data_IF_673029016126
#
_entry.id   IF_673029016126
#
_cell.length_a   1.000
_cell.length_b   1.000
_cell.length_c   1.000
_cell.angle_alpha   90.00
_cell.angle_beta   90.00
_cell.angle_gamma   90.00
#
_symmetry.space_group_name_H-M   'P 1'
#
loop_
_entity.id
_entity.type
_entity.pdbx_description
1 polymer ?
#
# COMPACT_ATOMS: atom_id res chain seq x y z
N UNK A 1 -5.42 -45.40 14.86
CA UNK A 1 -4.49 -44.58 15.22
C UNK A 1 -5.25 -43.19 15.30
N UNK A 2 -5.82 -42.33 15.74
CA UNK A 2 -6.23 -40.64 15.67
C UNK A 2 -5.10 -40.33 15.06
N UNK A 3 -5.10 -39.88 13.99
CA UNK A 3 -4.63 -38.74 13.21
C UNK A 3 -4.59 -37.19 13.82
N UNK A 4 -3.23 -36.96 14.99
CA UNK A 4 -3.24 -36.12 15.51
C UNK A 4 -3.04 -34.91 14.92
N UNK A 5 -3.66 -34.06 14.09
CA UNK A 5 -3.31 -32.91 13.44
C UNK A 5 -2.63 -31.99 14.23
N UNK A 6 -1.51 -31.81 14.02
CA UNK A 6 0.05 -31.07 14.84
C UNK A 6 -0.88 -29.37 13.95
N UNK A 7 -1.40 -28.73 15.42
CA UNK A 7 -2.03 -27.54 14.76
C UNK A 7 -0.74 -26.64 14.05
N UNK A 8 -0.65 -26.21 13.16
CA UNK A 8 0.51 -25.23 12.76
C UNK A 8 0.78 -24.23 13.65
N UNK A 9 1.77 -23.84 14.75
CA UNK A 9 1.72 -23.10 15.49
C UNK A 9 1.67 -21.75 14.50
N UNK A 10 1.68 -21.86 13.00
CA UNK A 10 1.95 -20.48 12.72
C UNK A 10 0.63 -20.01 12.32
N UNK A 11 -0.65 -20.92 12.64
CA UNK A 11 -1.79 -20.19 12.21
C UNK A 11 -2.39 -19.42 13.30
N UNK A 12 -2.13 -19.58 14.42
CA UNK A 12 -2.63 -19.27 15.90
C UNK A 12 -2.51 -17.67 15.79
N UNK A 13 -0.82 -17.31 15.76
CA UNK A 13 -0.92 -16.12 15.53
C UNK A 13 -1.36 -15.07 13.98
N UNK A 14 -1.18 -16.23 13.52
CA UNK A 14 -1.87 -14.99 11.74
C UNK A 14 -3.09 -15.23 12.14
N UNK A 15 -4.19 -15.96 12.82
CA UNK A 15 -5.42 -15.47 12.93
C UNK A 15 -5.18 -14.28 14.24
N UNK A 16 -4.35 -14.57 15.06
CA UNK A 16 -4.65 -13.12 16.15
C UNK A 16 -4.06 -11.79 15.44
N UNK A 17 -3.40 -11.76 14.17
CA UNK A 17 -2.99 -10.80 13.50
C UNK A 17 -4.07 -10.15 12.79
N UNK A 18 -4.80 -10.70 12.44
CA UNK A 18 -5.99 -10.74 11.36
C UNK A 18 -7.50 -10.12 12.24
N UNK A 19 -7.54 -10.60 13.27
CA UNK A 19 -8.39 -10.37 14.01
C UNK A 19 -8.13 -8.65 14.33
N UNK A 20 -6.79 -8.32 14.58
CA UNK A 20 -6.44 -7.12 14.93
C UNK A 20 -6.61 -5.95 13.77
N UNK A 21 -6.28 -6.77 12.84
CA UNK A 21 -6.14 -5.54 11.77
C UNK A 21 -7.92 -5.34 10.89
N UNK A 22 -8.54 -6.35 11.58
CA UNK A 22 -9.97 -6.19 11.04
C UNK A 22 -10.90 -5.43 11.75
N UNK A 23 -10.34 -6.03 13.08
CA UNK A 23 -11.00 -4.80 14.39
C UNK A 23 -10.53 -3.52 13.99
N UNK A 24 -9.08 -2.86 13.55
CA UNK A 24 -9.27 -1.32 13.45
C UNK A 24 -9.80 -1.06 12.03
N UNK A 25 -10.09 -2.01 11.16
CA UNK A 25 -10.55 -1.35 10.06
C UNK A 25 -12.04 -1.53 10.22
N UNK A 26 -13.00 -2.05 11.46
CA UNK A 26 -14.23 -1.94 11.78
C UNK A 26 -14.01 -0.66 12.05
N UNK A 27 -13.46 -0.32 13.53
CA UNK A 27 -12.89 1.31 13.87
C UNK A 27 -13.30 2.64 12.69
N UNK A 28 -12.54 2.07 12.02
CA UNK A 28 -12.31 3.42 11.16
C UNK A 28 -13.54 3.27 9.87
N UNK A 29 -14.09 2.05 9.65
CA UNK A 29 -15.47 2.10 8.77
C UNK A 29 -16.74 2.93 9.91
N UNK A 30 -16.89 2.55 11.03
CA UNK A 30 -17.71 3.08 11.85
C UNK A 30 -17.22 4.30 11.96
N UNK A 31 -16.32 5.11 12.02
CA UNK A 31 -16.60 6.27 12.13
C UNK A 31 -16.27 7.19 11.05
N UNK A 32 -15.69 6.44 9.30
CA UNK A 32 -16.16 7.02 8.13
C UNK A 32 -17.64 7.38 7.99
N UNK A 33 -18.30 5.90 8.26
CA UNK A 33 -19.87 5.94 8.49
C UNK A 33 -20.54 6.93 9.04
N UNK A 34 -19.90 7.27 10.41
CA UNK A 34 -20.64 8.65 11.22
C UNK A 34 -20.36 9.78 10.10
N UNK A 35 -19.40 10.36 10.37
CA UNK A 35 -18.64 11.19 8.75
C UNK A 35 -19.50 11.47 7.91
N UNK A 36 -19.69 10.15 7.12
CA UNK A 36 -21.30 10.58 6.25
C UNK A 36 -22.35 10.99 6.61
N UNK A 37 -22.76 9.86 7.57
CA UNK A 37 -24.28 10.30 7.87
C UNK A 37 -23.85 11.73 8.52
N UNK A 38 -23.30 12.38 9.27
CA UNK A 38 -23.41 13.75 9.34
C UNK A 38 -22.97 14.96 8.38
N UNK A 39 -22.11 14.73 7.38
CA UNK A 39 -22.39 15.47 5.79
C UNK A 39 -23.77 14.76 5.65
N UNK A 40 -24.16 14.50 5.33
CA UNK A 40 -25.69 13.95 4.85
C UNK A 40 -26.80 15.03 5.67
N UNK A 41 -26.71 14.99 7.17
CA UNK A 41 -27.96 15.88 7.87
C UNK A 41 -27.19 17.31 7.68
N UNK A 42 -25.75 17.32 7.82
CA UNK A 42 -25.80 18.73 7.44
C UNK A 42 -26.24 19.54 6.23
N UNK A 43 -26.50 18.70 5.12
CA UNK A 43 -26.38 18.88 3.81
C UNK A 43 -27.80 18.56 3.45
N UNK A 44 -29.09 18.80 4.62
CA UNK A 44 -30.70 17.94 4.05
C UNK A 44 -30.89 18.28 2.76
N UNK A 45 -30.57 20.21 2.60
CA UNK A 45 -31.48 21.05 1.79
C UNK A 45 -30.76 20.43 0.22
N UNK A 46 -29.59 19.91 0.02
CA UNK A 46 -28.76 19.65 -0.95
C UNK A 46 -30.00 18.85 -2.16
N UNK A 47 -29.27 19.44 -3.26
CA UNK A 47 -29.89 18.92 -4.69
C UNK A 47 -29.63 17.18 -4.47
N UNK A 48 -30.30 16.55 -5.26
CA UNK A 48 -30.14 15.07 -5.37
C UNK A 48 -28.77 14.67 -6.24
N UNK A 49 -28.33 15.50 -7.15
CA UNK A 49 -27.21 15.50 -7.95
C UNK A 49 -26.16 15.04 -6.90
N UNK A 50 -25.89 16.28 -5.71
CA UNK A 50 -25.33 16.83 -5.25
C UNK A 50 -24.76 15.24 -3.62
N UNK A 51 -26.12 14.63 -3.32
CA UNK A 51 -26.47 13.42 -2.86
C UNK A 51 -26.14 12.60 -3.26
N UNK A 52 -26.46 11.88 -4.26
CA UNK A 52 -25.80 10.74 -5.31
C UNK A 52 -24.14 10.86 -5.80
N UNK A 53 -23.20 12.17 -5.59
CA UNK A 53 -22.00 12.58 -5.97
C UNK A 53 -21.40 11.89 -4.17
N UNK A 54 -21.86 12.62 -2.65
CA UNK A 54 -21.77 12.08 -1.39
C UNK A 54 -21.53 10.12 -1.52
N UNK A 55 -22.53 10.17 -2.03
CA UNK A 55 -23.02 8.87 -1.92
C UNK A 55 -21.71 7.99 -2.52
N UNK A 56 -21.24 7.77 -3.80
CA UNK A 56 -20.35 7.45 -4.54
C UNK A 56 -19.22 7.94 -4.07
N UNK A 57 -18.70 9.15 -3.23
CA UNK A 57 -16.99 9.23 -2.47
C UNK A 57 -17.48 8.60 -1.60
N UNK A 58 -18.21 8.10 -0.50
CA UNK A 58 -18.57 7.43 0.34
C UNK A 58 -18.15 6.27 0.52
N UNK A 59 -18.85 5.15 -1.18
CA UNK A 59 -18.40 4.18 -1.11
C UNK A 59 -17.05 3.86 -1.80
N UNK A 60 -16.55 4.50 -2.44
CA UNK A 60 -15.33 4.68 -2.93
C UNK A 60 -14.05 4.76 -1.54
N UNK A 61 -14.55 5.51 -0.87
CA UNK A 61 -13.84 5.70 0.55
C UNK A 61 -13.70 4.23 1.13
N UNK A 62 -14.89 3.42 1.29
CA UNK A 62 -14.84 2.55 1.93
C UNK A 62 -13.89 1.10 1.53
N UNK A 63 -14.23 1.06 0.33
CA UNK A 63 -13.33 0.12 -1.13
C UNK A 63 -12.04 0.50 -0.43
N UNK A 64 -11.57 1.77 -0.45
CA UNK A 64 -10.12 1.97 -0.33
C UNK A 64 -9.46 1.46 1.00
N UNK A 65 -10.66 1.77 2.22
CA UNK A 65 -10.27 1.49 3.73
C UNK A 65 -9.82 -0.27 3.67
N UNK A 66 -10.97 -1.14 2.98
CA UNK A 66 -10.66 -2.34 2.42
C UNK A 66 -9.46 -2.69 2.00
N UNK A 67 -8.88 -2.23 0.85
CA UNK A 67 -7.86 -1.99 0.07
C UNK A 67 -6.59 -1.77 0.89
N UNK A 68 -6.53 -1.05 2.03
CA UNK A 68 -5.48 -0.68 2.97
C UNK A 68 -5.33 -1.79 4.02
N UNK A 69 -6.56 -2.09 4.27
CA UNK A 69 -6.48 -2.81 5.82
C UNK A 69 -5.55 -4.56 4.79
N UNK A 70 -6.19 -4.70 3.83
CA UNK A 70 -5.76 -5.91 3.46
C UNK A 70 -4.40 -5.91 2.84
N UNK A 71 -3.82 -4.83 2.56
CA UNK A 71 -2.32 -4.40 2.58
C UNK A 71 -1.65 -4.56 3.30
N UNK A 72 -1.91 -3.79 4.67
CA UNK A 72 -0.97 -3.81 5.85
C UNK A 72 -1.12 -4.94 6.48
N UNK A 73 -2.41 -6.44 6.51
CA UNK A 73 -2.41 -7.36 7.06
C UNK A 73 -1.19 -8.60 6.26
N UNK A 74 -1.29 -8.06 4.98
CA UNK A 74 0.24 -8.66 4.43
C UNK A 74 1.11 -8.33 4.25
N UNK A 75 1.36 -6.83 4.64
CA UNK A 75 3.21 -6.54 4.84
C UNK A 75 3.68 -6.81 6.70
N UNK A 76 2.15 -6.76 7.37
CA UNK A 76 2.40 -7.34 8.93
C UNK A 76 2.99 -8.80 8.82
N UNK A 77 2.17 -9.70 8.00
CA UNK A 77 2.68 -11.44 7.71
C UNK A 77 3.78 -11.11 6.84
N UNK A 78 4.38 -10.91 6.15
CA UNK A 78 5.52 -10.76 5.71
C UNK A 78 6.41 -10.32 6.59
N UNK A 79 6.60 -9.40 7.12
CA UNK A 79 7.87 -8.57 8.45
C UNK A 79 7.67 -9.87 9.27
N UNK A 80 6.49 -10.65 9.85
CA UNK A 80 6.56 -11.59 10.90
C UNK A 80 7.51 -12.78 10.23
N UNK A 81 7.13 -13.50 9.14
CA UNK A 81 7.72 -14.35 8.65
C UNK A 81 9.02 -13.60 8.17
N UNK A 82 9.90 -12.36 7.81
CA UNK A 82 11.30 -11.90 7.54
C UNK A 82 11.85 -11.95 8.81
N UNK A 83 11.42 -11.70 10.08
CA UNK A 83 11.83 -12.11 11.62
C UNK A 83 12.14 -13.19 11.94
N UNK A 84 11.25 -14.40 11.77
CA UNK A 84 11.43 -15.40 11.54
C UNK A 84 12.74 -16.19 11.02
N UNK A 85 12.36 -15.83 9.68
CA UNK A 85 13.41 -15.74 8.44
C UNK A 85 14.55 -15.94 9.25
N UNK A 86 15.20 -14.41 9.56
CA UNK A 86 16.68 -13.88 9.88
C UNK A 86 16.98 -14.51 11.79
N UNK A 87 15.80 -14.67 12.41
CA UNK A 87 15.72 -15.54 13.79
C UNK A 87 16.23 -17.08 13.39
N UNK A 88 15.80 -17.63 12.46
CA UNK A 88 16.57 -19.07 12.04
C UNK A 88 17.61 -19.26 11.22
N UNK A 89 18.14 -18.15 10.95
CA UNK A 89 19.31 -17.98 10.44
C UNK A 89 20.15 -17.20 11.27
N UNK A 90 19.74 -16.84 12.16
CA UNK A 90 20.83 -16.16 13.45
C UNK A 90 21.96 -17.38 13.99
N UNK A 91 22.79 -16.87 13.94
CA UNK A 91 24.22 -17.87 13.93
C UNK A 91 24.32 -18.91 15.26
N UNK A 92 23.36 -18.36 16.12
CA UNK A 92 23.29 -18.83 17.50
C UNK A 92 22.50 -19.99 17.67
N UNK A 93 21.64 -20.05 16.38
CA UNK A 93 21.11 -21.26 16.17
C UNK A 93 21.45 -22.54 15.27
N UNK A 94 22.81 -22.35 14.74
CA UNK A 94 23.27 -23.27 14.35
C UNK A 94 24.80 -23.33 14.68
N UNK A 95 24.86 -23.77 16.04
CA UNK A 95 26.33 -23.88 16.92
C UNK A 95 27.41 -24.51 16.09
N UNK A 96 27.04 -25.64 15.04
CA UNK A 96 27.81 -25.92 14.13
C UNK A 96 28.30 -25.25 13.37
N UNK A 97 28.00 -24.12 12.46
CA UNK A 97 28.11 -22.92 11.54
C UNK A 97 28.95 -21.51 12.88
N UNK A 98 28.87 -21.66 13.73
CA UNK A 98 29.36 -20.76 14.84
C UNK A 98 30.71 -20.80 14.50
N UNK A 99 31.46 -19.69 13.98
CA UNK A 99 33.14 -19.31 13.89
C UNK A 99 33.73 -19.70 15.12
N UNK A 100 34.67 -21.01 14.83
CA UNK A 100 35.13 -21.35 15.69
C UNK A 100 36.06 -21.01 16.56
N UNK A 101 36.56 -19.28 16.45
CA UNK A 101 36.79 -18.77 16.90
C UNK A 101 35.96 -17.91 18.14
N UNK A 102 34.62 -18.02 17.76
CA UNK A 102 33.79 -17.77 18.53
C UNK A 102 33.70 -18.64 20.12
N UNK A 103 33.87 -19.92 19.38
CA UNK A 103 33.94 -20.59 20.54
C UNK A 103 34.79 -20.68 21.25
N UNK A 104 35.68 -20.75 20.74
CA UNK A 104 37.15 -20.87 21.52
C UNK A 104 37.03 -19.60 22.24
N UNK A 105 37.04 -17.85 21.95
CA UNK A 105 36.48 -17.28 23.06
C UNK A 105 35.89 -17.15 24.08
N UNK A 106 34.97 -18.08 23.88
CA UNK A 106 33.88 -18.30 25.14
C UNK A 106 34.60 -19.07 25.70
N UNK A 107 34.93 -20.18 25.46
CA UNK A 107 35.59 -21.20 26.16
C UNK A 107 36.58 -20.68 26.88
N UNK A 108 37.70 -19.08 26.55
CA UNK A 108 38.89 -18.71 27.03
C UNK A 108 38.24 -17.54 28.02
N UNK A 109 37.33 -17.15 27.94
CA UNK A 109 36.60 -16.41 29.06
C UNK A 109 36.05 -17.11 30.25
N UNK A 110 35.43 -18.23 29.81
CA UNK A 110 35.06 -19.31 30.76
C UNK A 110 36.32 -19.73 31.72
N UNK A 111 36.96 -19.95 31.38
CA UNK A 111 38.28 -20.33 32.04
C UNK A 111 39.18 -19.45 32.49
N UNK A 112 39.16 -18.12 31.87
CA UNK A 112 39.46 -17.33 32.86
C UNK A 112 38.89 -16.89 33.72
N UNK A 113 37.00 -16.68 33.62
CA UNK A 113 36.84 -16.70 35.39
C UNK A 113 37.05 -17.57 36.18
N UNK A 114 36.68 -18.77 35.74
CA UNK A 114 37.43 -20.25 36.33
C UNK A 114 38.94 -19.81 37.53
N UNK A 115 39.80 -19.28 37.22
CA UNK A 115 41.13 -18.85 37.23
C UNK A 115 41.13 -17.97 38.37
N UNK A 116 40.54 -16.80 38.01
CA UNK A 116 39.97 -15.48 38.82
C UNK A 116 39.08 -16.06 40.20
N UNK A 117 38.36 -17.00 40.19
CA UNK A 117 37.28 -17.76 41.03
C UNK A 117 38.53 -18.57 41.99
N UNK A 118 39.32 -18.96 41.31
CA UNK A 118 40.49 -20.23 42.60
C UNK A 118 41.53 -19.00 42.79
N UNK A 119 41.61 -18.21 42.11
CA UNK A 119 42.68 -17.07 43.08
C UNK A 119 41.79 -16.22 43.73
N UNK A 120 40.52 -16.00 43.67
CA UNK A 120 39.77 -15.38 44.76
C UNK A 120 39.65 -16.22 46.20
N UNK A 121 39.41 -17.35 46.01
CA UNK A 121 39.55 -17.96 46.89
C UNK A 121 40.88 -18.65 48.15
N UNK A 122 41.73 -18.18 47.76
CA UNK A 122 42.95 -18.14 48.23
C UNK A 122 42.97 -17.29 49.22
N UNK A 123 42.79 -15.97 49.16
CA UNK A 123 43.01 -14.61 49.51
C UNK A 123 41.74 -14.84 50.77
N UNK A 124 40.88 -15.64 51.13
CA UNK A 124 39.90 -15.23 51.89
C UNK A 124 40.09 -16.58 53.14
N UNK A 125 41.07 -16.76 53.42
CA UNK A 125 41.40 -17.97 54.11
C UNK A 125 42.51 -17.33 55.37
N UNK A 126 42.04 -16.19 55.75
CA UNK A 126 42.12 -14.86 56.96
C UNK A 126 41.32 -14.29 57.30
N UNK A 127 40.51 -14.69 57.53
CA UNK A 127 39.31 -14.55 59.14
C UNK A 127 38.10 -15.49 59.06
N UNK A 128 38.86 -16.63 59.82
CA UNK A 128 37.50 -17.38 60.40
C UNK A 128 37.08 -16.39 61.53
N UNK A 129 35.79 -15.50 61.39
CA UNK A 129 34.45 -15.12 62.58
C UNK A 129 33.56 -16.25 62.58
N UNK A 130 33.06 -17.22 63.21
CA UNK A 130 32.16 -17.60 63.58
C UNK A 130 30.74 -16.71 63.89
N UNK A 131 30.26 -16.25 62.97
CA UNK A 131 28.49 -15.83 63.11
C UNK A 131 27.54 -16.62 62.66
N UNK A 132 27.01 -17.56 62.83
CA UNK A 132 26.01 -18.62 62.78
C UNK A 132 24.48 -17.62 62.81
N UNK A 133 23.62 -17.82 61.47
CA UNK A 133 22.26 -17.35 61.52
C UNK A 133 21.76 -17.54 60.67
N UNK A 134 20.75 -18.88 60.91
CA UNK A 134 20.43 -19.03 60.00
C UNK A 134 18.73 -18.41 59.53
N UNK A 135 18.37 -18.45 58.35
CA UNK A 135 17.28 -18.02 57.81
C UNK A 135 16.98 -18.88 56.55
N UNK A 136 16.28 -19.42 56.68
CA UNK A 136 14.87 -20.58 56.63
C UNK A 136 14.11 -20.21 55.30
N UNK A 137 13.97 -21.15 55.32
CA UNK A 137 13.02 -21.90 53.90
C UNK A 137 11.72 -21.09 53.89
N UNK A 138 11.02 -21.75 52.87
CA UNK A 138 9.49 -21.18 52.92
C UNK A 138 9.57 -19.99 51.63
N UNK A 139 8.46 -19.50 50.26
CA UNK A 139 7.31 -20.54 50.25
C UNK A 139 6.89 -20.15 48.38
N UNK A 140 6.66 -21.24 47.68
CA UNK A 140 5.49 -20.87 47.25
C UNK A 140 4.27 -20.32 47.58
N UNK A 141 3.81 -19.07 46.70
CA UNK A 141 2.55 -18.47 46.64
C UNK A 141 1.89 -17.99 45.48
N UNK A 142 0.74 -18.45 44.93
CA UNK A 142 -0.33 -17.94 43.71
C UNK A 142 -0.49 -16.52 44.03
N UNK A 143 -1.07 -16.10 42.79
CA UNK A 143 -2.00 -14.89 42.29
C UNK A 143 -3.14 -14.21 43.52
N UNK A 144 -3.78 -13.11 42.82
CA UNK A 144 -3.51 -12.42 41.98
C UNK A 144 -4.33 -10.93 42.87
N UNK A 145 -4.28 -10.02 41.11
CA UNK A 145 -5.10 -8.43 41.40
C UNK A 145 -4.44 -7.38 42.25
N UNK A 146 -4.97 -6.36 40.58
CA UNK A 146 -4.58 -4.82 40.78
C UNK A 146 -5.77 -4.25 41.92
N UNK A 147 -5.46 -2.98 41.97
CA UNK A 147 -5.27 -1.96 41.67
C UNK A 147 -4.56 -0.44 42.21
N UNK A 148 -4.04 0.36 41.14
CA UNK A 148 -4.22 1.60 41.11
C UNK A 148 -3.98 3.03 43.02
N UNK A 149 -4.03 3.88 42.85
CA UNK A 149 -2.75 4.92 42.15
C UNK A 149 -2.12 6.27 42.98
N UNK A 150 -1.20 7.24 42.63
CA UNK A 150 -1.25 8.86 42.74
C UNK A 150 -0.23 8.62 44.03
N UNK A 151 0.45 10.09 43.78
CA UNK A 151 1.32 10.95 44.47
C UNK A 151 2.77 10.90 44.98
N UNK A 152 3.35 11.68 44.00
CA UNK A 152 4.09 12.64 44.26
C UNK A 152 5.14 12.52 45.29
N UNK A 153 6.59 13.70 45.05
CA UNK A 153 7.15 14.18 45.18
C UNK A 153 8.32 13.97 46.32
N UNK A 154 8.96 15.43 46.55
CA UNK A 154 10.37 14.78 46.70
C UNK A 154 10.81 15.24 48.26
N UNK A 155 12.57 14.77 48.11
CA UNK A 155 13.21 15.36 49.67
C UNK A 155 14.53 14.54 49.09
N UNK A 156 16.00 15.15 48.75
CA UNK A 156 16.74 16.11 49.74
C UNK A 156 17.27 15.55 51.04
N UNK A 157 18.78 15.25 51.15
CA UNK A 157 19.41 15.23 52.01
C UNK A 157 19.99 13.93 51.81
N UNK A 158 21.41 14.07 50.80
CA UNK A 158 22.57 14.70 51.88
C UNK A 158 23.37 13.81 52.85
N UNK A 159 25.08 14.01 52.54
CA UNK A 159 25.78 12.99 53.81
C UNK A 159 26.22 11.88 52.68
N UNK A 160 27.17 11.36 52.89
CA UNK A 160 29.02 12.39 53.01
C UNK A 160 29.70 11.20 52.90
N UNK A 161 30.60 11.92 52.38
CA UNK A 161 32.41 11.93 52.61
C UNK A 161 33.30 10.12 52.33
N UNK A 162 34.37 9.84 51.95
CA UNK A 162 35.57 8.98 51.81
C UNK A 162 35.61 7.93 51.79
N UNK A 163 35.34 7.27 50.54
CA UNK A 163 37.08 6.59 50.31
C UNK A 163 37.43 6.53 49.16
N UNK A 164 38.80 7.17 49.11
CA UNK A 164 39.59 7.21 47.96
C UNK A 164 40.19 5.46 47.78
N UNK A 165 39.92 4.77 47.04
CA UNK A 165 40.37 3.68 47.25
C UNK A 165 41.59 3.47 46.09
N UNK A 166 42.08 3.92 45.80
CA UNK A 166 43.40 3.44 44.89
C UNK A 166 43.11 2.71 43.53
N UNK A 167 42.38 2.32 43.12
CA UNK A 167 42.69 0.82 42.05
C UNK A 167 44.06 1.12 41.64
N UNK A 168 44.62 -0.25 41.39
CA UNK A 168 46.31 -0.47 40.92
C UNK A 168 45.83 -0.23 39.45
N UNK A 169 46.68 0.32 38.34
CA UNK A 169 46.83 0.49 36.83
C UNK A 169 46.34 -0.91 36.10
N UNK A 170 45.05 -0.87 35.61
CA UNK A 170 44.31 -1.65 35.07
C UNK A 170 44.87 -1.57 33.72
N UNK A 171 45.85 -2.57 33.15
CA UNK A 171 46.41 -2.44 31.71
C UNK A 171 45.57 -2.03 30.55
N UNK A 172 46.25 -1.15 29.92
CA UNK A 172 45.11 -0.55 28.85
C UNK A 172 44.65 -1.71 28.00
N UNK A 173 43.45 -1.76 27.61
CA UNK A 173 43.02 -2.94 26.80
C UNK A 173 43.52 -2.38 25.48
N UNK A 174 44.33 -3.65 24.69
CA UNK A 174 44.72 -3.76 23.44
C UNK A 174 43.25 -3.31 22.32
N UNK A 175 43.79 -2.21 21.85
CA UNK A 175 42.81 -2.39 20.73
C UNK A 175 42.58 -3.47 20.05
N UNK A 176 41.05 -3.73 19.75
CA UNK A 176 40.85 -5.10 18.67
C UNK A 176 41.75 -4.67 17.29
N UNK A 177 42.16 -5.20 17.16
CA UNK A 177 43.24 -5.22 15.19
C UNK A 177 41.90 -5.78 14.69
N UNK A 178 41.57 -4.86 14.07
CA UNK A 178 40.42 -4.86 12.65
C UNK A 178 40.61 -5.34 11.68
N UNK A 179 39.70 -6.75 11.49
CA UNK A 179 40.08 -7.61 10.17
C UNK A 179 40.16 -6.76 8.97
N UNK A 180 41.02 -6.93 8.14
CA UNK A 180 40.35 -6.02 6.36
C UNK A 180 39.03 -6.99 6.06
N UNK A 181 38.62 -8.29 6.84
CA UNK A 181 37.21 -8.32 6.26
C UNK A 181 36.18 -7.54 7.07
N UNK A 182 36.04 -7.13 8.11
CA UNK A 182 35.64 -6.41 8.51
C UNK A 182 34.86 -5.14 8.44
N UNK A 183 35.87 -4.48 7.67
CA UNK A 183 35.92 -3.00 7.55
C UNK A 183 35.08 -2.94 5.71
N UNK A 184 35.52 -4.34 5.15
CA UNK A 184 34.45 -4.56 3.74
C UNK A 184 33.55 -4.78 4.23
N UNK A 185 32.94 -5.44 5.28
CA UNK A 185 31.46 -6.03 5.30
C UNK A 185 30.73 -4.43 6.08
N UNK A 186 31.37 -3.47 6.64
CA UNK A 186 31.07 -1.75 6.94
C UNK A 186 30.77 -1.64 6.09
N UNK A 187 31.61 -1.16 5.01
CA UNK A 187 31.29 -0.52 3.91
C UNK A 187 30.54 -0.97 2.95
N UNK A 188 29.95 -2.24 3.24
CA UNK A 188 29.15 -2.84 2.16
C UNK A 188 27.65 -2.24 2.75
N UNK A 189 27.84 -2.62 4.39
CA UNK A 189 26.44 -2.23 5.05
C UNK A 189 25.97 -0.69 4.67
N UNK A 190 27.08 0.09 5.07
CA UNK A 190 27.27 1.42 5.12
C UNK A 190 26.66 1.85 3.50
N UNK A 191 27.03 1.42 2.46
CA UNK A 191 26.19 1.50 1.61
C UNK A 191 24.85 1.45 1.20
N UNK A 192 24.66 -0.18 1.86
CA UNK A 192 23.49 -0.18 1.64
C UNK A 192 22.49 0.50 2.58
N UNK A 193 23.01 1.41 3.93
CA UNK A 193 22.08 2.12 4.68
C UNK A 193 21.56 3.37 4.05
N UNK A 194 22.93 3.95 2.94
CA UNK A 194 22.65 5.04 2.15
C UNK A 194 21.54 4.66 1.21
N UNK A 195 21.66 3.79 0.19
CA UNK A 195 20.84 3.52 -0.55
C UNK A 195 19.03 3.47 0.44
N UNK A 196 19.18 2.79 1.14
CA UNK A 196 17.80 3.02 2.11
C UNK A 196 17.64 4.46 2.33
N UNK A 197 18.56 4.91 2.82
CA UNK A 197 17.91 6.62 3.40
C UNK A 197 17.87 7.27 2.19
N UNK A 198 18.50 7.26 0.86
CA UNK A 198 18.22 8.15 -0.09
C UNK A 198 16.48 7.62 -0.54
N UNK A 199 16.26 6.21 -0.19
CA UNK A 199 14.90 5.90 -0.67
C UNK A 199 14.06 6.51 0.31
N UNK A 200 13.85 6.29 1.17
CA UNK A 200 13.40 7.37 2.56
C UNK A 200 13.17 8.61 1.95
N UNK A 201 13.80 9.41 1.73
CA UNK A 201 13.77 11.17 1.46
C UNK A 201 13.22 10.70 0.28
N UNK A 202 13.33 10.03 -1.13
CA UNK A 202 12.72 10.09 -2.16
C UNK A 202 10.84 9.69 -1.89
N UNK A 203 11.03 8.79 -1.04
CA UNK A 203 9.06 8.19 -1.11
C UNK A 203 8.81 9.82 -0.10
N UNK A 204 9.18 10.33 0.91
CA UNK A 204 9.33 11.47 1.59
C UNK A 204 8.58 13.04 0.85
N UNK A 205 9.67 12.86 -0.40
CA UNK A 205 9.72 14.27 -1.33
C UNK A 205 8.43 13.98 -2.34
N UNK A 206 7.85 12.62 -2.46
CA UNK A 206 7.03 12.41 -3.08
C UNK A 206 5.40 12.59 -2.25
N UNK A 207 5.63 12.53 -1.17
CA UNK A 207 4.32 12.65 -0.17
C UNK A 207 4.01 14.00 0.07
N UNK A 208 5.08 15.05 0.11
CA UNK A 208 5.56 16.43 0.00
C UNK A 208 5.02 17.02 -1.06
N UNK A 209 5.30 16.63 -1.70
CA UNK A 209 4.90 17.31 -3.64
C UNK A 209 3.14 16.73 -3.45
N UNK A 210 2.81 15.49 -3.32
CA UNK A 210 1.22 15.14 -3.02
C UNK A 210 0.62 15.97 -2.43
N UNK A 211 0.69 16.60 -1.10
CA UNK A 211 0.07 17.01 -0.20
C UNK A 211 0.39 18.72 -0.36
N UNK A 212 1.24 19.29 -1.06
CA UNK A 212 1.17 20.77 -2.33
C UNK A 212 -0.10 20.44 -2.87
N UNK A 213 0.58 19.35 -3.94
CA UNK A 213 -0.73 19.36 -4.90
C UNK A 213 -2.07 19.30 -4.64
N UNK A 214 -2.62 18.77 -3.25
CA UNK A 214 -3.43 18.46 -2.15
C UNK A 214 -4.05 20.09 -1.97
N UNK A 215 -3.21 20.47 -1.62
CA UNK A 215 -3.38 21.94 -0.91
C UNK A 215 -3.68 23.04 -2.33
N UNK A 216 -2.74 23.33 -3.05
CA UNK A 216 -3.12 24.06 -4.40
C UNK A 216 -4.51 23.44 -4.40
N UNK A 217 -4.78 22.46 -5.18
CA UNK A 217 -6.10 22.08 -5.57
C UNK A 217 -7.01 22.41 -4.85
N UNK A 218 -7.16 22.32 -3.30
CA UNK A 218 -8.29 23.11 -2.05
C UNK A 218 -8.09 24.10 -2.61
N UNK A 219 -7.15 25.14 -2.46
CA UNK A 219 -7.37 26.64 -2.95
C UNK A 219 -8.23 26.66 -4.59
N UNK A 220 -7.58 25.80 -5.34
CA UNK A 220 -8.20 26.35 -6.81
C UNK A 220 -9.64 26.18 -6.48
N UNK A 221 -10.40 25.44 -6.23
CA UNK A 221 -11.45 24.65 -6.03
C UNK A 221 -12.53 26.40 -5.43
N UNK A 222 -11.75 26.82 -4.34
CA UNK A 222 -12.37 28.45 -3.79
C UNK A 222 -13.04 29.00 -4.78
N UNK A 223 -12.52 29.23 -5.81
CA UNK A 223 -11.77 30.58 -6.36
C UNK A 223 -12.74 30.50 -7.45
N UNK A 224 -12.88 29.20 -8.13
CA UNK A 224 -13.81 28.87 -9.01
C UNK A 224 -15.65 29.11 -8.41
N UNK A 225 -15.91 28.39 -7.26
CA UNK A 225 -17.15 28.69 -7.28
C UNK A 225 -17.56 30.13 -6.93
N UNK A 226 -16.50 31.13 -6.50
CA UNK A 226 -16.68 32.48 -6.45
C UNK A 226 -16.66 33.60 -7.95
N UNK A 227 -16.23 32.68 -9.06
CA UNK A 227 -16.32 33.82 -10.25
C UNK A 227 -17.47 33.48 -11.03
N UNK A 228 -18.72 32.31 -10.37
CA UNK A 228 -19.84 32.28 -11.34
C UNK A 228 -21.18 32.34 -10.69
N UNK A 229 -20.94 33.50 -9.73
CA UNK A 229 -22.16 33.53 -9.05
C UNK A 229 -22.69 35.10 -9.71
N UNK A 230 -21.83 35.62 -10.87
CA UNK A 230 -22.28 37.28 -10.93
C UNK A 230 -22.78 37.61 -12.34
N UNK A 231 -23.57 36.71 -13.42
CA UNK A 231 -24.19 36.77 -14.77
C UNK A 231 -25.14 36.12 -14.74
N UNK A 232 -25.99 36.70 -14.33
CA UNK A 232 -27.64 36.80 -14.66
C UNK A 232 -28.53 37.78 -14.23
N UNK A 233 -28.45 38.73 -14.44
CA UNK A 233 -29.86 39.92 -14.54
C UNK A 233 -30.63 39.82 -16.00
N UNK A 234 -31.88 39.59 -15.51
CA UNK A 234 -32.91 39.93 -16.01
C UNK A 234 -32.60 40.00 -18.42
N UNK A 235 -33.92 38.72 -18.67
CA UNK A 235 -34.71 39.38 -19.84
C UNK A 235 -35.44 38.13 -19.77
N UNK A 236 -36.61 38.46 -19.61
CA UNK A 236 -37.71 38.08 -20.15
C UNK A 236 -38.23 38.13 -21.63
N UNK A 237 -38.15 37.13 -21.90
CA UNK A 237 -38.95 36.81 -23.10
C UNK A 237 -39.21 35.18 -23.26
N UNK A 238 -40.88 34.83 -23.82
CA UNK A 238 -41.10 33.64 -24.70
C UNK A 238 -40.99 32.35 -24.29
N UNK A 239 -42.10 31.44 -24.02
CA UNK A 239 -42.07 30.28 -23.68
C UNK A 239 -42.49 29.81 -24.94
N UNK A 240 -41.34 28.98 -25.42
CA UNK A 240 -41.12 27.88 -26.97
C UNK A 240 -40.46 27.04 -25.78
N UNK A 241 -41.47 25.37 -25.63
CA UNK A 241 -40.86 24.40 -24.77
C UNK A 241 -39.95 23.75 -25.26
N UNK A 242 -38.78 23.48 -24.59
CA UNK A 242 -37.77 22.78 -24.54
C UNK A 242 -38.34 20.99 -25.26
N UNK A 243 -38.25 20.53 -26.11
CA UNK A 243 -38.29 19.51 -26.84
C UNK A 243 -36.85 18.70 -25.95
N UNK A 244 -37.10 17.68 -24.98
CA UNK A 244 -35.99 16.47 -24.59
C UNK A 244 -35.08 16.26 -25.28
N UNK A 245 -35.25 16.14 -26.80
CA UNK A 245 -33.92 15.99 -27.87
C UNK A 245 -33.19 16.62 -27.76
N UNK A 246 -33.17 17.87 -27.21
CA UNK A 246 -32.10 18.86 -27.16
C UNK A 246 -31.10 19.15 -25.86
N UNK A 247 -31.96 18.41 -24.59
CA UNK A 247 -31.14 18.66 -23.87
C UNK A 247 -29.71 16.90 -23.69
N UNK A 248 -30.39 15.84 -24.29
CA UNK A 248 -29.55 14.84 -24.60
C UNK A 248 -28.48 15.71 -25.61
N UNK A 249 -28.51 15.80 -26.58
CA UNK A 249 -27.69 16.15 -27.51
C UNK A 249 -26.72 17.15 -26.82
N UNK A 250 -27.06 17.98 -26.15
CA UNK A 250 -26.08 19.24 -25.26
C UNK A 250 -25.26 18.63 -24.47
N UNK A 251 -25.74 17.81 -23.82
CA UNK A 251 -24.86 16.62 -23.07
C UNK A 251 -23.90 16.04 -22.94
N UNK A 252 -23.86 15.16 -24.71
CA UNK A 252 -23.03 14.39 -25.49
C UNK A 252 -21.45 15.31 -25.93
N UNK A 253 -21.85 16.60 -25.21
CA UNK A 253 -20.50 17.46 -25.48
C UNK A 253 -19.81 17.95 -24.17
N UNK A 254 -19.89 17.64 -23.41
CA UNK A 254 -19.30 17.60 -22.02
C UNK A 254 -18.00 17.11 -22.25
N UNK A 255 -16.89 17.45 -23.03
CA UNK A 255 -15.61 17.52 -22.62
C UNK A 255 -15.18 16.78 -21.40
N UNK A 256 -14.62 14.93 -22.04
CA UNK A 256 -13.96 14.56 -20.67
C UNK A 256 -13.19 15.37 -20.02
N UNK A 257 -12.90 15.30 -18.67
CA UNK A 257 -11.11 16.22 -17.98
C UNK A 257 -10.25 15.05 -18.61
N UNK A 258 -8.86 15.02 -18.70
CA UNK A 258 -8.24 14.70 -19.24
C UNK A 258 -7.87 13.82 -17.87
N UNK A 259 -7.73 13.61 -17.00
CA UNK A 259 -7.66 13.01 -15.39
C UNK A 259 -9.02 11.81 -15.85
N UNK A 260 -9.79 12.14 -16.07
CA UNK A 260 -11.01 10.81 -16.31
C UNK A 260 -10.71 10.24 -17.65
N UNK A 261 -9.97 10.79 -18.36
CA UNK A 261 -9.94 10.12 -19.64
C UNK A 261 -8.65 9.25 -19.45
N UNK A 262 -7.67 9.47 -18.73
CA UNK A 262 -6.68 8.87 -18.24
C UNK A 262 -7.13 7.78 -17.34
N UNK A 263 -8.15 7.65 -16.15
CA UNK A 263 -8.98 6.82 -14.99
C UNK A 263 -9.55 6.08 -16.43
N UNK A 264 -10.70 6.62 -17.20
CA UNK A 264 -11.20 5.60 -18.13
C UNK A 264 -10.66 4.60 -18.91
N UNK A 265 -9.06 4.63 -19.15
CA UNK A 265 -8.04 4.19 -20.46
C UNK A 265 -7.71 3.30 -19.32
N UNK A 266 -7.44 3.39 -18.17
CA UNK A 266 -7.02 2.28 -17.15
C UNK A 266 -7.76 1.59 -16.47
N UNK A 267 -9.11 1.62 -16.76
CA UNK A 267 -10.30 0.59 -16.02
C UNK A 267 -10.37 0.14 -17.51
N UNK A 268 -10.67 0.26 -18.87
CA UNK A 268 -10.57 -0.52 -19.67
C UNK A 268 -9.27 -1.46 -20.28
N UNK A 269 -8.05 -0.86 -19.49
CA UNK A 269 -6.59 -1.99 -19.30
C UNK A 269 -7.45 -3.31 -18.33
N UNK A 270 -7.08 -2.40 -17.24
CA UNK A 270 -8.13 -3.58 -16.47
C UNK A 270 -8.90 -4.78 -16.79
N UNK A 271 -10.41 -4.63 -17.41
CA UNK A 271 -11.37 -4.97 -17.92
C UNK A 271 -10.81 -5.75 -19.18
N UNK A 272 -9.73 -6.09 -19.99
CA UNK A 272 -9.37 -6.46 -20.68
C UNK A 272 -9.19 -7.89 -20.52
N UNK A 273 -7.90 -7.74 -19.49
CA UNK A 273 -7.14 -8.77 -18.10
C UNK A 273 -8.69 -9.81 -17.56
N UNK A 274 -10.36 -8.50 -17.08
CA UNK A 274 -11.06 -9.43 -16.63
C UNK A 274 -11.62 -10.86 -17.68
N UNK A 275 -11.90 -9.98 -18.86
CA UNK A 275 -12.11 -10.69 -19.94
C UNK A 275 -12.33 -12.25 -20.39
N UNK A 276 -10.78 -12.32 -20.03
CA UNK A 276 -10.54 -14.25 -19.91
C UNK A 276 -11.23 -14.75 -19.20
N UNK A 277 -11.53 -14.21 -18.18
CA UNK A 277 -12.12 -14.85 -16.74
C UNK A 277 -13.74 -15.11 -16.85
N UNK A 278 -14.33 -14.59 -17.63
CA UNK A 278 -15.71 -14.96 -17.88
C UNK A 278 -15.97 -15.37 -18.75
N UNK A 279 -16.99 -16.33 -18.14
CA UNK A 279 -17.65 -18.06 -19.19
C UNK A 279 -18.49 -17.27 -19.66
N UNK A 280 -19.11 -16.17 -19.87
CA UNK A 280 -19.81 -15.49 -20.72
C UNK A 280 -19.46 -14.38 -21.21
N UNK A 281 -19.75 -13.81 -22.10
CA UNK A 281 -19.11 -11.99 -22.86
C UNK A 281 -21.05 -12.00 -23.34
N UNK A 282 -20.50 -10.30 -23.49
CA UNK A 282 -21.58 -9.86 -23.87
C UNK A 282 -20.95 -8.38 -24.92
N UNK A 283 -21.93 -7.75 -25.57
CA UNK A 283 -21.05 -7.02 -26.25
C UNK A 283 -20.83 -5.46 -24.87
N UNK A 284 -21.78 -5.69 -24.14
CA UNK A 284 -21.49 -4.29 -22.91
C UNK A 284 -19.68 -4.46 -22.06
N UNK A 285 -19.61 -5.68 -22.53
CA UNK A 285 -18.05 -6.36 -21.88
C UNK A 285 -17.24 -5.67 -22.44
N UNK A 286 -17.15 -5.87 -23.65
CA UNK A 286 -15.76 -4.97 -23.93
C UNK A 286 -15.72 -3.54 -23.85
N UNK A 287 -14.25 -3.35 -23.71
CA UNK A 287 -13.77 -2.36 -23.28
C UNK A 287 -13.45 -1.53 -24.89
N UNK A 288 -14.63 -0.91 -25.44
CA UNK A 288 -14.35 -0.34 -26.75
C UNK A 288 -13.72 0.88 -26.46
N UNK A 289 -13.24 1.25 -27.82
CA UNK A 289 -12.17 2.15 -27.38
C UNK A 289 -12.65 4.15 -27.61
N UNK A 290 -13.42 4.10 -27.09
CA UNK A 290 -14.33 5.47 -26.89
C UNK A 290 -13.85 6.06 -25.73
N UNK A 291 -14.22 7.36 -25.44
CA UNK A 291 -14.30 8.26 -24.14
C UNK A 291 -15.43 7.94 -23.65
N UNK A 292 -16.44 7.67 -23.97
CA UNK A 292 -17.83 7.74 -23.09
C UNK A 292 -18.08 6.72 -21.91
N UNK A 293 -18.31 7.04 -20.76
CA UNK A 293 -18.47 6.38 -19.34
C UNK A 293 -19.77 5.05 -19.99
N UNK A 294 -20.48 5.61 -20.50
CA UNK A 294 -21.42 4.67 -22.02
C UNK A 294 -21.19 3.79 -22.69
N UNK A 295 -21.00 2.42 -22.80
CA UNK A 295 -20.71 1.91 -23.84
C UNK A 295 -21.43 2.18 -24.79
N UNK A 296 -20.71 2.29 -26.23
CA UNK A 296 -21.53 2.09 -27.49
C UNK A 296 -22.68 1.41 -26.99
N UNK A 297 -23.83 1.66 -28.00
CA UNK A 297 -24.89 0.50 -28.26
C UNK A 297 -25.22 0.06 -29.18
N UNK A 298 -24.07 0.24 -30.48
CA UNK A 298 -24.05 -0.01 -31.84
C UNK A 298 -23.19 0.29 -32.54
N UNK A 299 -22.21 -0.21 -33.34
CA UNK A 299 -21.00 -0.46 -34.04
C UNK A 299 -21.42 0.92 -34.46
N UNK A 300 -22.50 1.76 -35.05
CA UNK A 300 -22.53 2.97 -36.02
C UNK A 300 -21.54 4.31 -35.01
N UNK A 301 -22.03 4.07 -33.52
CA UNK A 301 -21.27 5.08 -32.67
C UNK A 301 -19.65 4.66 -32.19
N UNK A 302 -19.09 3.53 -32.77
CA UNK A 302 -17.18 3.22 -32.89
C UNK A 302 -16.67 4.27 -34.58
N UNK A 303 -16.89 5.83 -34.28
CA UNK A 303 -16.51 6.66 -35.34
C UNK A 303 -15.45 6.98 -35.31
N UNK A 304 -14.98 7.17 -36.28
CA UNK A 304 -13.23 7.53 -36.65
C UNK A 304 -12.95 8.56 -35.18
N UNK A 305 -13.61 9.70 -35.17
CA UNK A 305 -13.37 10.98 -33.68
C UNK A 305 -13.34 10.23 -32.87
N UNK A 306 -14.42 9.25 -32.71
CA UNK A 306 -14.39 9.15 -30.89
C UNK A 306 -13.34 8.10 -30.66
N UNK A 307 -12.71 6.92 -31.47
CA UNK A 307 -11.46 6.48 -31.45
C UNK A 307 -10.08 6.95 -31.48
N UNK A 308 -10.05 8.03 -32.07
CA UNK A 308 -8.91 9.21 -32.35
C UNK A 308 -8.96 9.74 -30.79
N UNK A 309 -10.15 10.39 -29.92
CA UNK A 309 -10.21 11.03 -28.63
C UNK A 309 -9.63 10.05 -28.01
N UNK A 310 -10.25 8.52 -27.75
CA UNK A 310 -10.05 8.33 -27.02
C UNK A 310 -8.27 7.55 -27.03
N UNK A 311 -7.60 7.56 -27.88
CA UNK A 311 -6.44 6.78 -28.27
C UNK A 311 -5.27 7.87 -27.52
N UNK A 312 -5.46 9.56 -27.91
CA UNK A 312 -4.62 10.74 -27.70
C UNK A 312 -5.04 11.05 -26.54
N UNK A 313 -6.69 10.93 -25.60
CA UNK A 313 -6.72 11.81 -24.34
C UNK A 313 -5.42 11.53 -23.81
N UNK A 314 -4.89 10.14 -22.93
CA UNK A 314 -3.76 10.09 -22.22
C UNK A 314 -2.96 10.47 -22.06
N UNK A 315 -2.46 10.42 -23.92
CA UNK A 315 -0.91 11.18 -24.48
C UNK A 315 -0.49 12.72 -24.65
N UNK A 316 0.55 12.91 -24.12
CA UNK A 316 1.09 14.11 -24.74
C UNK A 316 1.38 13.85 -26.25
N UNK A 317 0.32 14.69 -27.20
CA UNK A 317 0.69 14.51 -28.66
C UNK A 317 2.14 14.68 -29.18
N UNK A 318 2.78 15.18 -28.12
CA UNK A 318 4.63 15.45 -28.22
C UNK A 318 5.28 13.86 -28.59
N UNK A 319 4.61 12.41 -27.96
CA UNK A 319 5.53 11.64 -27.67
C UNK A 319 4.87 10.35 -28.60
N UNK A 320 5.30 10.56 -30.10
CA UNK A 320 4.91 9.82 -31.61
C UNK A 320 5.27 8.86 -31.23
N UNK A 321 6.48 7.79 -30.51
CA UNK A 321 7.10 6.70 -30.25
C UNK A 321 5.26 5.84 -29.31
N UNK A 322 5.21 6.69 -28.39
CA UNK A 322 4.29 5.96 -27.44
C UNK A 322 3.09 5.79 -28.02
N UNK A 323 2.11 6.73 -28.38
CA UNK A 323 1.60 6.31 -29.66
C UNK A 323 1.14 5.17 -30.66
N UNK A 324 2.22 5.47 -31.33
CA UNK A 324 2.53 4.43 -32.61
C UNK A 324 2.42 2.85 -32.13
N UNK A 325 3.19 3.04 -30.33
CA UNK A 325 3.01 1.40 -29.68
C UNK A 325 2.20 1.27 -29.10
N UNK A 326 0.98 2.31 -28.57
CA UNK A 326 -0.69 2.07 -28.43
C UNK A 326 -1.27 2.11 -29.50
N UNK A 327 -0.97 2.16 -30.75
CA UNK A 327 -2.19 2.02 -31.48
C UNK A 327 -1.49 0.16 -32.23
N UNK A 328 -0.18 -0.04 -32.05
CA UNK A 328 -0.20 -1.33 -32.33
C UNK A 328 -0.93 -2.28 -31.50
N UNK A 329 -0.44 -1.82 -30.40
CA UNK A 329 -1.26 -2.52 -28.98
C UNK A 329 -2.39 -2.88 -29.09
N UNK A 330 -3.46 -1.69 -29.49
CA UNK A 330 -4.36 -1.91 -29.76
C UNK A 330 -5.22 -3.07 -30.93
N UNK A 331 -4.20 -2.49 -31.88
CA UNK A 331 -4.45 -3.59 -33.21
C UNK A 331 -4.35 -5.10 -32.96
N UNK A 332 -3.32 -5.01 -32.38
CA UNK A 332 -3.14 -6.67 -31.85
C UNK A 332 -4.01 -7.30 -31.40
N UNK A 333 -4.56 -6.57 -30.04
CA UNK A 333 -6.10 -6.92 -29.30
C UNK A 333 -7.00 -6.96 -30.36
N UNK A 334 -7.44 -6.41 -31.22
CA UNK A 334 -8.76 -6.48 -31.84
C UNK A 334 -8.54 -7.68 -33.13
N UNK A 335 -7.71 -7.59 -33.24
CA UNK A 335 -7.08 -8.34 -34.50
C UNK A 335 -8.19 -9.71 -34.94
N UNK A 336 -8.66 -9.63 -35.88
CA UNK A 336 -9.94 -10.87 -35.92
C UNK A 336 -9.44 -12.24 -35.51
N UNK A 337 -8.51 -12.85 -35.80
CA UNK A 337 -7.41 -14.08 -36.10
C UNK A 337 -7.42 -14.17 -34.06
N UNK A 338 -7.28 -13.00 -33.39
CA UNK A 338 -6.88 -13.41 -32.03
C UNK A 338 -8.14 -13.03 -31.12
N UNK A 339 -9.21 -12.17 -31.57
CA UNK A 339 -10.02 -11.64 -31.40
C UNK A 339 -11.15 -12.93 -31.10
N UNK A 340 -11.61 -13.18 -32.55
CA UNK A 340 -12.08 -14.46 -32.88
C UNK A 340 -12.03 -15.57 -32.01
N UNK A 341 -10.72 -16.19 -32.06
CA UNK A 341 -10.38 -17.52 -31.27
C UNK A 341 -11.04 -17.27 -29.76
N UNK A 342 -10.00 -16.17 -29.18
CA UNK A 342 -10.27 -15.78 -27.46
C UNK A 342 -11.39 -15.23 -26.95
N UNK A 343 -11.98 -14.44 -27.90
CA UNK A 343 -13.69 -13.69 -27.27
C UNK A 343 -14.60 -14.22 -28.00
N UNK A 344 -14.87 -14.48 -29.25
CA UNK A 344 -16.01 -14.60 -29.37
C UNK A 344 -16.97 -16.03 -29.19
N UNK A 345 -15.97 -16.94 -28.97
CA UNK A 345 -16.27 -18.16 -28.74
C UNK A 345 -16.55 -18.08 -27.54
N UNK A 346 -16.89 -16.84 -26.73
CA UNK A 346 -17.42 -16.96 -25.05
C UNK A 346 -18.62 -16.23 -25.41
N UNK A 347 -19.31 -15.71 -26.39
CA UNK A 347 -20.17 -15.10 -26.94
C UNK A 347 -21.22 -16.14 -27.03
N UNK A 348 -22.12 -16.54 -25.94
CA UNK A 348 -23.64 -17.45 -26.24
C UNK A 348 -24.62 -17.20 -27.42
N UNK A 349 -25.04 -15.82 -27.55
CA UNK A 349 -26.02 -15.42 -28.22
C UNK A 349 -25.38 -15.03 -29.55
N UNK A 350 -25.50 -15.42 -30.46
CA UNK A 350 -25.58 -15.39 -32.17
C UNK A 350 -25.45 -14.36 -32.63
N UNK A 351 -26.67 -13.50 -32.32
CA UNK A 351 -27.03 -12.10 -32.86
C UNK A 351 -26.00 -11.42 -32.23
N UNK A 352 -25.74 -11.33 -30.62
CA UNK A 352 -25.13 -10.71 -29.93
C UNK A 352 -23.37 -11.01 -30.78
N UNK A 353 -22.82 -12.11 -30.84
CA UNK A 353 -21.91 -12.83 -31.33
C UNK A 353 -21.15 -12.04 -32.96
N UNK A 354 -22.29 -12.25 -33.52
CA UNK A 354 -22.19 -11.20 -35.33
C UNK A 354 -22.04 -9.44 -34.62
N UNK A 355 -22.96 -9.02 -33.56
CA UNK A 355 -22.83 -7.65 -33.54
C UNK A 355 -21.14 -7.44 -32.94
N UNK A 356 -20.76 -7.86 -32.46
CA UNK A 356 -19.68 -8.15 -31.73
C UNK A 356 -18.51 -8.16 -32.33
N UNK A 357 -18.57 -8.98 -33.42
CA UNK A 357 -17.63 -9.39 -34.45
C UNK A 357 -17.83 -8.28 -35.56
N UNK A 358 -18.93 -7.30 -35.98
CA UNK A 358 -18.63 -6.33 -36.75
C UNK A 358 -18.20 -5.14 -36.32
N UNK A 359 -18.44 -4.64 -34.99
CA UNK A 359 -17.93 -3.80 -33.70
C UNK A 359 -16.02 -4.00 -33.83
N UNK A 360 -15.40 -4.88 -33.41
CA UNK A 360 -14.59 -5.54 -33.72
C UNK A 360 -13.56 -4.97 -35.08
N UNK A 361 -14.60 -5.68 -36.11
CA UNK A 361 -13.76 -5.47 -37.08
C UNK A 361 -13.90 -3.30 -37.35
N UNK A 362 -15.09 -2.95 -37.29
CA UNK A 362 -15.27 -1.53 -37.57
C UNK A 362 -13.60 -1.00 -36.46
N UNK A 363 -13.48 -1.10 -35.84
CA UNK A 363 -12.44 -0.67 -34.66
C UNK A 363 -10.99 -0.81 -35.41
N UNK A 364 -10.60 -2.03 -35.93
CA UNK A 364 -9.70 -2.72 -36.68
C UNK A 364 -9.14 -2.18 -37.47
N UNK A 365 -9.90 -1.98 -38.66
CA UNK A 365 -10.12 -0.92 -39.54
C UNK A 365 -9.88 0.62 -39.51
N UNK A 366 -10.62 1.51 -38.46
CA UNK A 366 -10.06 2.29 -37.82
C UNK A 366 -8.59 2.52 -37.56
N UNK A 367 -8.27 1.28 -36.82
CA UNK A 367 -7.13 1.73 -36.40
C UNK A 367 -6.16 1.47 -36.91
N UNK A 368 -6.20 0.59 -38.61
CA UNK A 368 -5.24 0.57 -39.42
C UNK A 368 -5.28 1.45 -40.10
N UNK A 369 -6.05 2.22 -40.16
CA UNK A 369 -6.12 3.55 -41.02
C UNK A 369 -5.39 4.82 -40.32
N UNK A 370 -5.40 4.83 -38.96
CA UNK A 370 -5.20 5.60 -38.25
C UNK A 370 -3.11 5.43 -38.04
N UNK A 371 -3.02 3.77 -38.11
CA UNK A 371 -1.84 3.30 -38.38
C UNK A 371 -1.04 4.27 -39.61
N UNK A 372 -1.75 3.98 -40.72
CA UNK A 372 -1.12 4.14 -42.01
C UNK A 372 -1.36 5.90 -42.08
N UNK A 373 -1.88 6.76 -42.14
CA UNK A 373 -1.63 8.07 -42.12
C UNK A 373 -0.45 8.56 -40.81
N UNK A 374 -0.41 7.97 -39.93
CA UNK A 374 0.33 7.90 -38.73
C UNK A 374 2.16 7.79 -39.35
N UNK A 375 1.95 6.64 -40.67
CA UNK A 375 3.40 6.41 -40.93
C UNK A 375 3.93 7.24 -42.12
N UNK A 376 2.68 8.34 -42.74
CA UNK A 376 2.83 9.65 -43.85
C UNK A 376 3.30 10.51 -42.55
N UNK A 377 3.45 10.41 -41.70
CA UNK A 377 3.80 12.10 -41.03
C UNK A 377 5.10 11.46 -40.47
#
# INVERSE_FOLDING_TARGET
MPLIFEEDPDLLWKTQLRDRVMHNLDCVIQETNMAYKKRLSENTSASSDARYRMELDHRQNLENLQYMAEEELRAMIEQEERQRQENLRAPWMHPENADQSVVEEQIAILNQIRQQSMSRAVVDEECNTPYFQQGSSSTIFDEPLSPIPIHASPHLGAHDDYYTSTSPPIPAPIPPVQSPIDEEARLRAEKQAKLQEEFHKRAEAIMQRKKNERWISQQGWAEDMSSNSSATSASDQDVLSPTEASFEAAQSRRRISEQDAVDLVMFHEQRWNMLSRLPHLQWSDFPWPVLSLSTPKRKEDLTTEAVVEYIFAPLNIRDRPVVKDRLKELLRRWHPDRFDTKYLALIVDLNERERVREGAGAVTRILSDLLGKWNEL
#
